data_IF_826932420214
#
_entry.id   IF_826932420214
#
_cell.length_a   1.000
_cell.length_b   1.000
_cell.length_c   1.000
_cell.angle_alpha   90.00
_cell.angle_beta   90.00
_cell.angle_gamma   90.00
#
_symmetry.space_group_name_H-M   'P 1'
#
loop_
_entity.id
_entity.type
_entity.pdbx_description
1 polymer ?
#
# COMPACT_ATOMS: atom_id res chain seq x y z
N UNK A 1 11.41 31.93 -22.06
CA UNK A 1 10.45 31.03 -21.80
C UNK A 1 10.61 31.48 -19.92
N UNK A 2 9.50 32.06 -18.79
CA UNK A 2 9.57 32.67 -17.96
C UNK A 2 9.56 31.38 -17.07
N UNK A 3 10.60 30.56 -16.97
CA UNK A 3 10.38 29.81 -15.50
C UNK A 3 9.78 30.41 -14.17
N UNK A 4 8.52 30.28 -13.73
CA UNK A 4 7.74 30.72 -12.27
C UNK A 4 9.10 29.65 -11.93
N UNK A 5 9.18 30.63 -10.55
CA UNK A 5 10.01 29.90 -9.31
C UNK A 5 8.93 29.41 -8.49
N UNK A 6 8.69 28.18 -8.35
CA UNK A 6 7.53 28.39 -7.04
C UNK A 6 7.99 28.98 -6.29
N UNK A 7 6.93 29.64 -5.50
CA UNK A 7 6.95 30.52 -4.43
C UNK A 7 7.12 29.63 -3.43
N UNK A 8 8.44 29.95 -2.54
CA UNK A 8 8.81 28.52 -1.55
C UNK A 8 7.84 29.24 -0.04
N UNK A 9 7.29 28.12 0.23
CA UNK A 9 6.46 27.52 1.72
C UNK A 9 7.49 28.28 2.82
N UNK A 10 6.38 29.17 3.61
CA UNK A 10 6.64 29.78 4.48
C UNK A 10 6.39 28.63 5.59
N UNK A 11 6.99 27.95 6.75
CA UNK A 11 6.50 26.68 7.63
C UNK A 11 7.10 27.25 8.73
N UNK A 12 6.25 27.91 9.86
CA UNK A 12 6.94 27.49 11.05
C UNK A 12 6.64 26.42 11.90
N UNK A 13 7.64 25.97 12.78
CA UNK A 13 7.74 25.00 13.96
C UNK A 13 6.42 24.45 14.44
N UNK A 14 5.12 25.11 14.56
CA UNK A 14 4.33 25.17 15.09
C UNK A 14 3.01 24.71 14.26
N UNK A 15 2.88 24.95 12.90
CA UNK A 15 2.56 24.27 11.91
C UNK A 15 2.99 22.61 11.82
N UNK A 16 4.14 22.68 12.31
CA UNK A 16 4.87 21.19 12.05
C UNK A 16 4.13 20.17 12.95
N UNK A 17 2.95 20.11 13.50
CA UNK A 17 2.38 18.94 13.97
C UNK A 17 2.91 17.14 13.87
N UNK A 18 3.76 16.72 14.80
CA UNK A 18 3.77 15.10 14.36
C UNK A 18 3.07 14.77 14.70
N UNK A 19 2.17 13.39 13.89
CA UNK A 19 1.65 12.33 14.30
C UNK A 19 1.92 11.71 15.33
N UNK A 20 1.43 11.52 16.29
CA UNK A 20 1.72 10.36 17.13
C UNK A 20 1.92 8.80 16.50
N UNK A 21 3.13 8.60 16.86
CA UNK A 21 3.63 7.18 15.43
C UNK A 21 2.18 5.82 15.65
N UNK A 22 2.13 6.19 16.67
CA UNK A 22 0.82 4.59 16.80
C UNK A 22 -0.45 4.73 16.50
N UNK A 23 -0.77 6.14 16.27
CA UNK A 23 -2.20 6.63 15.15
C UNK A 23 -1.91 6.34 13.75
N UNK A 24 -0.96 6.53 13.90
CA UNK A 24 -0.37 6.53 12.12
C UNK A 24 -0.50 4.76 11.38
N UNK A 25 0.15 4.44 12.44
CA UNK A 25 -0.18 2.64 12.52
C UNK A 25 -1.16 2.07 12.72
N UNK A 26 -1.79 2.74 13.10
CA UNK A 26 -3.09 2.36 13.48
C UNK A 26 -4.30 2.61 12.10
N UNK A 27 -3.95 3.95 11.53
CA UNK A 27 -4.33 3.69 10.43
C UNK A 27 -3.98 2.73 9.28
N UNK A 28 -3.00 2.87 9.45
CA UNK A 28 -2.53 1.81 8.70
C UNK A 28 -2.93 0.61 8.31
N UNK A 29 -3.33 -0.25 9.84
CA UNK A 29 -3.65 -1.74 10.25
C UNK A 29 -4.88 -1.38 9.89
N UNK A 30 -5.92 -0.36 10.16
CA UNK A 30 -6.94 -0.14 9.62
C UNK A 30 -7.41 -0.34 8.76
N UNK A 31 -6.30 -0.04 7.63
CA UNK A 31 -6.87 0.10 6.44
C UNK A 31 -6.21 -1.14 5.79
N UNK A 32 -5.03 -1.97 6.32
CA UNK A 32 -4.55 -3.32 5.81
C UNK A 32 -5.60 -4.55 6.42
N UNK A 33 -5.98 -4.75 7.21
CA UNK A 33 -6.45 -5.73 8.29
C UNK A 33 -7.83 -6.22 7.31
N UNK A 34 -8.62 -5.08 7.42
CA UNK A 34 -10.05 -5.26 7.02
C UNK A 34 -10.14 -6.03 5.54
N UNK A 35 -9.07 -5.71 4.46
CA UNK A 35 -8.47 -6.33 3.61
C UNK A 35 -8.33 -7.70 3.53
N UNK A 36 -7.58 -8.54 4.43
CA UNK A 36 -7.45 -10.01 5.39
C UNK A 36 -8.01 -10.74 5.23
N UNK A 37 -8.64 -10.39 6.53
CA UNK A 37 -9.83 -10.75 7.50
C UNK A 37 -11.59 -10.42 7.02
N UNK A 38 -12.26 -11.70 7.34
CA UNK A 38 -13.64 -11.34 7.14
C UNK A 38 -14.20 -11.29 5.86
N UNK A 39 -13.68 -11.71 4.65
CA UNK A 39 -14.34 -11.45 3.26
C UNK A 39 -13.94 -13.00 2.62
N UNK A 40 -14.81 -13.84 2.65
CA UNK A 40 -14.91 -14.74 1.41
C UNK A 40 -14.75 -14.53 -0.06
N UNK A 41 -14.56 -15.39 -1.10
CA UNK A 41 -14.41 -14.95 -2.36
C UNK A 41 -16.05 -14.93 -2.62
N UNK A 42 -16.27 -13.98 -2.46
CA UNK A 42 -18.10 -14.11 -3.03
C UNK A 42 -18.19 -12.88 -4.62
N UNK A 43 -17.30 -12.17 -4.99
CA UNK A 43 -17.19 -11.80 -6.48
C UNK A 43 -17.08 -12.90 -7.28
N UNK A 44 -17.62 -13.07 -8.39
CA UNK A 44 -17.09 -14.00 -9.53
C UNK A 44 -15.82 -13.60 -10.46
N UNK A 45 -15.10 -12.75 -10.22
CA UNK A 45 -13.88 -12.65 -10.15
C UNK A 45 -12.83 -12.93 -9.44
N UNK A 46 -13.37 -12.46 -7.82
CA UNK A 46 -12.49 -13.45 -6.85
C UNK A 46 -12.50 -14.65 -6.85
N UNK A 47 -13.83 -15.14 -7.12
CA UNK A 47 -13.84 -16.60 -7.37
C UNK A 47 -13.17 -17.61 -8.02
N UNK A 48 -13.15 -17.05 -9.22
CA UNK A 48 -12.23 -17.27 -10.49
C UNK A 48 -10.89 -17.40 -10.08
N UNK A 49 -10.45 -16.01 -9.65
CA UNK A 49 -8.89 -15.63 -9.59
C UNK A 49 -8.48 -16.55 -8.19
N UNK A 50 -9.35 -16.92 -7.25
CA UNK A 50 -8.60 -17.86 -5.95
C UNK A 50 -8.59 -19.37 -6.63
N UNK A 51 -9.58 -20.13 -7.34
CA UNK A 51 -9.76 -21.13 -8.00
C UNK A 51 -8.87 -21.39 -8.67
N UNK A 52 -8.11 -20.61 -9.60
CA UNK A 52 -6.76 -21.06 -10.35
C UNK A 52 -5.51 -20.82 -9.41
N UNK A 53 -5.60 -19.57 -8.24
CA UNK A 53 -4.64 -19.88 -7.11
C UNK A 53 -4.70 -21.47 -6.83
N UNK A 54 -6.02 -22.09 -5.83
CA UNK A 54 -6.07 -23.23 -5.58
C UNK A 54 -5.78 -24.33 -6.51
N UNK A 55 -5.98 -24.31 -7.77
CA UNK A 55 -5.57 -25.68 -8.16
C UNK A 55 -4.42 -25.54 -8.86
N UNK A 56 -3.90 -24.43 -8.85
CA UNK A 56 -2.13 -24.80 -9.05
C UNK A 56 -1.47 -25.01 -7.54
N UNK A 57 -2.06 -24.44 -6.61
CA UNK A 57 -1.38 -25.08 -4.81
C UNK A 57 -1.76 -26.47 -5.14
N UNK A 58 -2.70 -26.84 -5.26
CA UNK A 58 -3.18 -29.03 -5.54
C UNK A 58 -2.42 -28.93 -6.30
N UNK A 59 -1.74 -28.93 -7.43
CA UNK A 59 -0.80 -29.06 -8.77
C UNK A 59 -2.07 -29.69 -9.55
N UNK A 60 -3.21 -29.76 -9.51
CA UNK A 60 -4.85 -30.10 -10.51
C UNK A 60 -4.17 -28.91 -11.73
N UNK A 61 -3.34 -28.07 -11.84
CA UNK A 61 -2.82 -27.41 -13.48
C UNK A 61 -1.75 -26.98 -13.15
N UNK A 62 -1.06 -26.83 -14.27
CA UNK A 62 0.66 -26.44 -14.04
C UNK A 62 0.65 -25.20 -14.04
N UNK A 63 1.89 -24.72 -13.74
CA UNK A 63 2.32 -23.10 -13.36
C UNK A 63 2.34 -22.46 -14.68
N UNK A 64 2.63 -22.98 -15.66
CA UNK A 64 3.34 -22.40 -16.29
C UNK A 64 1.61 -21.60 -17.97
N UNK A 65 0.84 -22.56 -17.14
CA UNK A 65 -0.38 -22.25 -18.11
C UNK A 65 -1.99 -23.18 -17.58
N UNK A 66 -2.58 -22.48 -16.07
CA UNK A 66 -3.01 -22.65 -15.82
C UNK A 66 -4.59 -23.13 -15.99
N UNK A 67 -5.82 -24.11 -16.20
CA UNK A 67 -6.80 -24.34 -16.35
C UNK A 67 -8.07 -24.38 -15.92
N UNK A 68 -9.08 -24.09 -15.49
CA UNK A 68 -10.04 -24.39 -14.67
C UNK A 68 -11.07 -24.78 -15.80
N UNK A 69 -11.85 -26.08 -15.46
CA UNK A 69 -13.02 -26.56 -16.63
C UNK A 69 -12.40 -26.32 -18.06
N UNK A 70 -11.20 -26.70 -18.02
CA UNK A 70 -10.71 -26.35 -19.56
C UNK A 70 -10.65 -24.88 -19.81
N UNK A 71 -10.98 -23.77 -19.50
CA UNK A 71 -10.77 -22.58 -19.45
C UNK A 71 -9.50 -21.81 -19.30
N UNK A 72 -8.57 -21.70 -20.14
CA UNK A 72 -7.31 -21.04 -19.70
C UNK A 72 -7.50 -20.01 -18.87
N UNK A 73 -6.27 -19.24 -18.31
CA UNK A 73 -6.11 -17.96 -17.09
C UNK A 73 -5.85 -16.89 -18.56
N UNK A 74 -6.75 -15.93 -18.52
CA UNK A 74 -6.46 -14.88 -19.51
C UNK A 74 -6.23 -13.48 -18.79
N UNK A 75 -5.71 -13.76 -17.70
CA UNK A 75 -5.23 -12.63 -16.44
C UNK A 75 -3.57 -12.73 -16.35
N UNK A 76 -2.73 -11.75 -15.79
CA UNK A 76 -1.39 -12.20 -15.41
C UNK A 76 -1.52 -13.18 -14.63
N UNK A 77 -0.30 -14.04 -14.98
CA UNK A 77 0.40 -15.07 -14.04
C UNK A 77 0.57 -14.61 -12.63
N UNK A 78 1.56 -13.70 -12.55
CA UNK A 78 2.37 -13.53 -11.37
C UNK A 78 1.29 -13.29 -10.66
N UNK A 79 0.32 -12.61 -9.65
CA UNK A 79 -0.85 -12.55 -9.11
C UNK A 79 -1.01 -13.92 -8.84
N UNK A 80 -1.49 -14.97 -9.65
CA UNK A 80 -2.14 -16.52 -9.42
C UNK A 80 -0.95 -17.14 -8.57
N UNK A 81 0.39 -16.81 -9.28
CA UNK A 81 1.71 -17.55 -8.68
C UNK A 81 1.82 -17.04 -6.89
N UNK A 82 1.25 -15.94 -7.00
CA UNK A 82 1.85 -15.43 -5.51
C UNK A 82 0.67 -16.05 -4.50
N UNK A 83 -0.39 -15.75 -4.87
CA UNK A 83 -1.27 -16.85 -4.33
C UNK A 83 -1.18 -18.32 -3.60
N UNK A 84 -1.26 -18.84 -4.96
CA UNK A 84 -0.52 -20.58 -5.01
C UNK A 84 0.03 -20.38 -4.23
N UNK A 85 1.45 -19.90 -4.52
CA UNK A 85 2.55 -20.32 -3.66
C UNK A 85 2.49 -19.69 -1.88
N UNK A 86 1.51 -18.93 -1.22
CA UNK A 86 1.42 -18.74 -0.23
C UNK A 86 0.40 -19.38 0.31
N UNK A 87 -0.50 -20.47 -0.48
CA UNK A 87 -1.78 -21.17 -0.02
C UNK A 87 -0.62 -22.28 0.25
N UNK A 88 0.02 -22.95 -1.00
CA UNK A 88 1.24 -23.92 -0.54
C UNK A 88 2.12 -24.07 0.79
N UNK A 89 2.07 -22.92 1.03
CA UNK A 89 3.36 -22.84 2.02
C UNK A 89 2.08 -23.04 3.76
N UNK A 90 1.23 -22.05 3.72
CA UNK A 90 0.79 -21.43 4.84
C UNK A 90 -0.76 -22.70 4.99
N UNK A 91 -1.62 -22.98 4.43
CA UNK A 91 -2.57 -23.42 4.44
C UNK A 91 -2.43 -25.03 5.14
N UNK A 92 -1.57 -25.20 5.74
CA UNK A 92 -1.40 -25.89 6.71
C UNK A 92 -1.41 -25.58 8.22
N UNK A 93 -2.09 -24.20 7.99
CA UNK A 93 -1.73 -23.64 9.39
C UNK A 93 -2.47 -22.86 9.24
N UNK A 94 -3.29 -21.95 8.33
CA UNK A 94 -4.21 -21.09 8.17
C UNK A 94 -4.77 -21.47 6.49
N UNK A 95 -6.92 -21.12 6.72
CA UNK A 95 -7.35 -21.13 5.69
C UNK A 95 -6.74 -20.95 4.33
N UNK A 96 -7.25 -21.44 3.20
CA UNK A 96 -6.77 -21.31 2.15
C UNK A 96 -6.78 -19.91 1.14
N UNK A 97 -8.10 -19.25 1.58
CA UNK A 97 -8.61 -18.21 1.10
C UNK A 97 -8.14 -17.51 2.07
N UNK A 98 -7.71 -17.05 2.96
CA UNK A 98 -6.55 -16.41 4.39
C UNK A 98 -5.33 -16.07 3.33
N UNK A 99 -4.72 -17.31 2.99
CA UNK A 99 -3.39 -17.83 3.00
C UNK A 99 -3.63 -16.74 1.71
N UNK A 100 -4.34 -17.30 0.69
CA UNK A 100 -4.21 -16.03 -0.76
C UNK A 100 -3.91 -15.07 -0.45
N UNK A 101 -4.40 -13.66 0.48
CA UNK A 101 -4.53 -13.09 0.45
C UNK A 101 -3.31 -12.59 1.29
N UNK A 102 -2.66 -13.30 1.89
CA UNK A 102 -1.42 -12.63 2.83
C UNK A 102 0.07 -12.29 1.94
N UNK A 103 0.20 -12.34 0.99
CA UNK A 103 1.03 -11.88 0.22
C UNK A 103 0.47 -10.54 -0.19
N UNK A 104 -0.61 -10.32 -1.04
CA UNK A 104 -1.51 -9.27 -0.94
C UNK A 104 -1.24 -7.86 -0.05
N UNK A 105 -1.77 -8.38 0.91
CA UNK A 105 -1.69 -7.55 2.46
C UNK A 105 -0.23 -7.09 2.70
N UNK A 106 0.79 -7.96 2.44
CA UNK A 106 1.99 -7.74 2.32
C UNK A 106 2.76 -6.77 1.09
N UNK A 107 2.18 -6.71 0.75
CA UNK A 107 2.35 -5.77 -0.61
C UNK A 107 1.61 -4.77 -0.64
N UNK A 108 0.47 -4.60 -0.03
CA UNK A 108 -0.12 -2.73 0.22
C UNK A 108 0.80 -2.57 1.33
N UNK A 109 1.15 -3.46 2.64
CA UNK A 109 1.85 -2.49 3.83
C UNK A 109 3.36 -2.15 3.62
N UNK A 110 3.93 -3.09 2.03
CA UNK A 110 5.20 -2.19 1.51
C UNK A 110 4.78 -0.88 0.86
N UNK A 111 4.07 -0.58 0.00
CA UNK A 111 3.86 0.15 -0.64
C UNK A 111 3.25 1.54 0.17
N UNK A 112 2.87 1.43 1.06
CA UNK A 112 2.67 2.46 2.25
C UNK A 112 4.09 2.95 3.27
N UNK A 113 4.57 1.54 3.39
CA UNK A 113 5.95 2.11 3.95
C UNK A 113 6.77 2.88 2.90
N UNK A 114 6.47 1.93 1.80
CA UNK A 114 7.89 3.03 1.02
C UNK A 114 7.36 4.17 0.33
N UNK A 115 6.12 4.47 0.56
CA UNK A 115 5.26 5.81 -0.22
C UNK A 115 5.86 6.84 1.75
N UNK A 116 5.70 6.30 2.48
CA UNK A 116 6.11 7.06 3.46
C UNK A 116 7.62 6.96 3.24
N UNK A 117 8.47 6.61 3.19
CA UNK A 117 10.26 6.63 3.28
C UNK A 117 10.57 7.71 1.45
N UNK A 118 10.03 7.60 0.61
CA UNK A 118 9.99 8.40 -0.65
C UNK A 118 9.55 9.46 -0.11
N UNK A 119 8.39 9.88 0.14
CA UNK A 119 8.38 11.19 0.60
C UNK A 119 8.90 11.76 1.78
N UNK A 120 9.45 10.82 2.55
CA UNK A 120 10.24 11.37 3.98
C UNK A 120 11.35 12.16 3.15
N UNK A 121 12.64 11.16 2.31
CA UNK A 121 13.59 11.79 1.61
C UNK A 121 13.20 12.85 0.92
N UNK A 122 12.16 12.88 -0.38
CA UNK A 122 12.16 14.14 -1.07
C UNK A 122 11.95 15.25 0.14
N UNK A 123 11.42 15.09 0.60
CA UNK A 123 11.19 16.35 1.51
C UNK A 123 12.70 16.87 2.75
N UNK A 124 13.28 15.83 2.59
CA UNK A 124 14.68 16.11 2.84
C UNK A 124 15.45 16.79 2.11
N UNK A 125 15.48 16.88 0.85
CA UNK A 125 15.94 17.85 -0.13
C UNK A 125 15.84 18.94 0.12
N UNK A 126 17.25 20.00 -0.41
CA UNK A 126 17.26 21.30 0.06
C UNK A 126 16.14 21.99 -0.80
N UNK A 127 15.88 21.43 -1.76
CA UNK A 127 14.66 22.21 -2.54
C UNK A 127 12.97 21.85 -2.18
N UNK A 128 12.95 20.98 -1.39
CA UNK A 128 11.91 21.14 -0.64
C UNK A 128 11.80 21.63 0.47
N UNK A 129 12.52 22.16 1.41
CA UNK A 129 12.77 22.77 2.82
C UNK A 129 12.15 23.95 2.07
N UNK A 130 11.15 24.57 3.35
CA UNK A 130 10.62 25.68 3.54
C UNK A 130 12.04 26.78 3.83
N UNK A 131 11.60 28.01 3.45
CA UNK A 131 13.30 29.32 3.47
C UNK A 131 13.42 29.46 5.21
N UNK A 132 14.38 29.59 5.53
CA UNK A 132 14.80 30.16 6.20
C UNK A 132 14.06 31.41 6.91
N UNK A 133 13.25 31.35 7.87
CA UNK A 133 12.76 32.98 8.61
C UNK A 133 14.62 34.00 9.06
N UNK A 134 13.74 35.41 8.84
CA UNK A 134 15.29 35.95 9.52
C UNK A 134 15.57 36.39 10.58
N UNK A 135 14.46 35.83 11.55
CA UNK A 135 14.51 35.45 13.37
C UNK A 135 14.37 34.27 13.61
N UNK A 136 14.31 33.31 12.78
CA UNK A 136 14.27 31.96 13.44
C UNK A 136 12.78 31.19 13.67
N UNK A 137 12.53 30.62 13.92
CA UNK A 137 11.19 30.11 14.26
C UNK A 137 10.63 29.06 12.95
N UNK A 138 11.53 29.06 12.24
CA UNK A 138 11.28 27.72 10.77
C UNK A 138 10.87 26.14 11.47
N UNK A 139 10.36 25.71 10.67
CA UNK A 139 10.33 24.10 10.87
C UNK A 139 11.92 23.49 10.76
N UNK A 140 11.91 22.43 11.61
CA UNK A 140 13.03 21.73 11.61
C UNK A 140 13.16 20.95 10.87
N UNK A 141 14.54 20.65 9.99
CA UNK A 141 14.07 20.01 8.27
C UNK A 141 13.69 18.79 8.81
N UNK A 142 13.68 18.10 9.89
CA UNK A 142 13.48 16.37 10.13
C UNK A 142 11.80 16.77 10.14
N UNK A 143 11.23 17.62 11.15
CA UNK A 143 10.21 17.35 11.48
C UNK A 143 9.19 17.70 10.70
N UNK A 144 9.66 19.02 9.19
CA UNK A 144 8.97 19.14 8.33
C UNK A 144 8.60 18.00 7.74
N UNK A 145 10.09 17.10 7.12
CA UNK A 145 10.07 16.08 6.47
C UNK A 145 8.86 14.92 7.15
N UNK A 146 9.18 14.90 8.31
CA UNK A 146 8.32 13.15 8.95
C UNK A 146 6.47 14.08 8.87
N UNK A 147 6.22 15.37 8.51
CA UNK A 147 5.16 15.72 8.65
C UNK A 147 4.70 15.67 6.97
N UNK A 148 5.69 16.00 6.36
CA UNK A 148 4.77 15.85 4.91
C UNK A 148 4.88 14.12 3.94
N UNK A 149 5.84 13.66 4.66
CA UNK A 149 5.37 11.67 4.86
C UNK A 149 4.31 11.24 5.20
N UNK A 150 4.05 11.35 6.77
CA UNK A 150 2.37 11.20 7.57
C UNK A 150 1.60 12.15 6.34
N UNK A 151 1.35 12.84 5.74
CA UNK A 151 0.66 13.41 5.09
C UNK A 151 0.09 12.71 3.46
N UNK A 152 1.45 12.86 3.28
CA UNK A 152 1.65 11.67 2.01
C UNK A 152 0.68 10.66 2.31
N UNK A 153 1.05 9.56 3.49
CA UNK A 153 0.80 8.92 3.79
C UNK A 153 -0.57 8.46 3.83
N UNK A 154 -1.53 9.72 4.46
CA UNK A 154 -2.45 9.97 4.78
C UNK A 154 -3.52 10.12 3.37
N UNK A 155 -3.06 10.57 2.73
CA UNK A 155 -3.69 11.36 1.33
C UNK A 155 -3.61 9.98 0.36
N UNK A 156 -2.36 8.97 0.44
CA UNK A 156 -2.57 7.62 -0.01
C UNK A 156 -3.71 6.56 0.47
N UNK A 157 -3.71 6.48 1.73
CA UNK A 157 -4.92 5.78 2.49
C UNK A 157 -6.24 6.34 1.97
N UNK A 158 -5.93 8.04 2.10
CA UNK A 158 -7.98 8.22 1.34
C UNK A 158 -8.32 8.19 0.08
N UNK A 159 -6.85 8.38 -0.82
CA UNK A 159 -7.57 7.99 -2.13
C UNK A 159 -7.90 6.80 -2.97
N UNK A 160 -7.42 5.95 -2.11
CA UNK A 160 -7.32 4.43 -2.32
C UNK A 160 -8.38 3.78 -1.80
N UNK A 161 -8.74 4.84 -0.43
CA UNK A 161 -10.15 4.04 0.12
C UNK A 161 -11.10 4.48 -0.77
N UNK A 162 -11.48 6.26 -1.02
CA UNK A 162 -12.71 6.77 -2.15
C UNK A 162 -12.40 5.74 -3.48
N UNK A 163 -11.35 5.37 -4.06
CA UNK A 163 -11.29 4.35 -5.46
C UNK A 163 -12.41 2.87 -5.23
N UNK A 164 -12.15 2.53 -3.70
CA UNK A 164 -13.32 1.24 -3.42
C UNK A 164 -14.49 1.29 -2.92
N UNK A 165 -15.18 2.51 -2.84
CA UNK A 165 -16.39 3.20 -2.65
C UNK A 165 -16.80 3.37 -4.03
N UNK A 166 -16.30 4.27 -5.22
CA UNK A 166 -16.70 3.97 -6.35
C UNK A 166 -17.46 3.16 -7.23
N UNK A 167 -16.42 1.82 -6.61
CA UNK A 167 -17.19 0.86 -7.24
C UNK A 167 -17.84 -0.03 -6.35
#
# INVERSE_FOLDING_TARGET
>A
MNSVTPNPALVTQQAVQRLPRVLLLMFCAAYVLPGLFGRDPWRGADQSSFGYMLAIAEGRTPWSAPTIGGLPLETALLPHWLGAGAIALLSPLIDAPLAARVPFGLLLALVLVLTWYAAFQLARTEAAQPLPFAFGGEADTVDYARAMADGALLALIATLGLLQLGH
#
